data_IF_758141933263
#
_entry.id   IF_758141933263
#
_cell.length_a   1.000
_cell.length_b   1.000
_cell.length_c   1.000
_cell.angle_alpha   90.00
_cell.angle_beta   90.00
_cell.angle_gamma   90.00
#
_symmetry.space_group_name_H-M   'P 1'
#
loop_
_entity.id
_entity.type
_entity.pdbx_description
1 polymer ?
#
# COMPACT_ATOMS: atom_id res chain seq x y z
N UNK A 1 -4.88 11.87 -8.54
CA UNK A 1 -5.87 10.93 -7.75
C UNK A 1 -5.55 11.35 -6.56
N UNK A 2 -6.98 12.34 -5.56
CA UNK A 2 -6.56 11.89 -3.78
C UNK A 2 -6.56 10.51 -3.14
N UNK A 3 -6.28 9.64 -4.25
CA UNK A 3 -7.16 7.99 -3.80
C UNK A 3 -6.06 7.59 -2.84
N UNK A 4 -4.40 8.00 -3.18
CA UNK A 4 -3.52 7.34 -2.35
C UNK A 4 -3.71 7.88 -1.07
N UNK A 5 -4.15 9.37 -0.77
CA UNK A 5 -3.85 9.74 0.88
C UNK A 5 -4.97 8.79 1.29
N UNK A 6 -6.35 8.62 1.13
CA UNK A 6 -6.89 7.96 1.56
C UNK A 6 -6.43 6.65 2.33
N UNK A 7 -5.49 5.69 1.90
CA UNK A 7 -4.30 4.80 2.23
C UNK A 7 -4.19 5.18 3.85
N UNK A 8 -4.50 4.41 4.78
CA UNK A 8 -4.11 4.53 5.92
C UNK A 8 -5.01 5.36 7.12
N UNK A 9 -5.68 6.34 6.34
CA UNK A 9 -7.33 6.71 6.77
C UNK A 9 -7.56 5.68 7.65
N UNK A 10 -8.56 6.19 8.62
CA UNK A 10 -9.81 5.64 9.64
C UNK A 10 -11.09 6.80 8.53
N UNK A 11 -12.00 5.77 8.09
CA UNK A 11 -12.98 5.81 8.08
C UNK A 11 -14.52 6.01 8.70
N UNK A 12 -15.84 6.71 8.33
CA UNK A 12 -16.50 6.27 9.48
C UNK A 12 -17.77 6.48 8.62
N UNK A 13 -18.94 5.27 8.45
CA UNK A 13 -20.27 5.03 7.98
C UNK A 13 -21.14 6.13 8.52
N UNK A 14 -21.89 6.94 7.96
CA UNK A 14 -22.54 7.90 8.24
C UNK A 14 -24.27 7.01 8.97
N UNK A 15 -24.55 5.79 8.78
CA UNK A 15 -25.23 5.20 9.14
C UNK A 15 -25.23 4.29 9.86
N UNK A 16 -23.88 3.49 9.50
CA UNK A 16 -23.56 2.35 10.44
C UNK A 16 -23.06 2.88 11.75
N UNK A 17 -22.63 3.79 11.75
CA UNK A 17 -21.34 4.19 13.04
C UNK A 17 -20.35 3.46 12.90
N UNK A 18 -20.04 2.31 12.22
CA UNK A 18 -19.13 1.54 11.94
C UNK A 18 -17.33 1.98 11.50
N UNK A 19 -16.76 2.27 12.54
CA UNK A 19 -15.34 2.24 11.69
C UNK A 19 -14.20 1.70 11.30
N UNK A 20 -13.73 1.81 10.17
CA UNK A 20 -12.56 0.74 9.29
C UNK A 20 -11.68 2.11 9.12
N UNK A 21 -10.31 1.02 9.28
CA UNK A 21 -8.89 1.66 8.47
C UNK A 21 -8.68 0.84 6.82
N UNK A 22 -8.73 2.33 5.61
CA UNK A 22 -8.25 2.07 4.62
C UNK A 22 -6.69 1.38 4.46
N UNK A 23 -6.53 0.61 4.08
CA UNK A 23 -5.27 -0.86 3.56
C UNK A 23 -4.86 -0.57 2.42
N UNK A 24 -5.75 -0.64 1.59
CA UNK A 24 -5.40 -0.26 -0.09
C UNK A 24 -6.49 -0.02 -0.50
N UNK A 25 -6.23 0.43 -1.57
CA UNK A 25 -7.44 0.79 -2.44
C UNK A 25 -7.06 0.24 -4.09
N UNK A 26 -8.15 -0.19 -4.88
CA UNK A 26 -7.74 -0.86 -5.97
C UNK A 26 -8.82 0.83 -7.09
N UNK A 27 -7.85 0.71 -7.89
CA UNK A 27 -8.35 1.69 -8.95
C UNK A 27 -9.65 1.36 -9.60
N UNK A 28 -10.49 1.72 -10.85
CA UNK A 28 -11.27 0.98 -11.57
C UNK A 28 -10.90 0.25 -12.28
N UNK A 29 -9.62 0.31 -12.83
CA UNK A 29 -9.20 -0.66 -13.97
C UNK A 29 -8.53 -2.01 -13.26
N UNK A 30 -8.23 -2.01 -12.24
CA UNK A 30 -7.39 -3.12 -11.00
C UNK A 30 -8.78 -3.86 -10.68
N UNK A 31 -9.85 -3.45 -10.33
CA UNK A 31 -11.53 -3.64 -9.85
C UNK A 31 -12.08 -4.46 -10.29
N UNK A 32 -12.49 -5.92 -10.18
CA UNK A 32 -13.03 -6.44 -11.02
C UNK A 32 -14.88 -5.80 -11.40
N UNK A 33 -15.29 -5.35 -10.93
CA UNK A 33 -16.20 -4.35 -10.88
C UNK A 33 -16.40 -2.96 -11.91
N UNK A 34 -14.83 -2.52 -12.24
CA UNK A 34 -15.19 -1.05 -12.85
C UNK A 34 -14.85 0.07 -11.67
N UNK A 35 -15.28 -0.81 -10.60
CA UNK A 35 -15.52 0.78 -9.39
C UNK A 35 -14.38 0.94 -8.34
N UNK A 36 -14.15 1.91 -7.68
CA UNK A 36 -12.80 2.23 -6.95
C UNK A 36 -13.69 1.13 -5.80
N UNK A 37 -12.34 0.08 -5.04
CA UNK A 37 -12.80 -0.17 -4.25
C UNK A 37 -11.65 -0.12 -3.30
N UNK A 38 -12.05 0.07 -1.93
CA UNK A 38 -11.26 -0.40 -0.20
C UNK A 38 -11.17 -1.25 0.13
N UNK A 39 -10.24 -1.83 0.49
CA UNK A 39 -9.48 -2.58 1.50
C UNK A 39 -9.59 -2.15 2.48
N UNK A 40 -10.22 -2.49 3.28
CA UNK A 40 -10.11 -1.73 4.42
C UNK A 40 -10.19 -3.06 5.85
N UNK A 41 -9.59 -2.58 6.88
CA UNK A 41 -9.90 -3.14 8.14
C UNK A 41 -11.06 -2.62 8.88
N UNK A 42 -11.87 -3.43 9.51
CA UNK A 42 -13.00 -2.89 10.71
C UNK A 42 -12.15 -2.68 11.81
N UNK A 43 -12.37 -1.61 12.33
CA UNK A 43 -11.80 -1.20 13.83
C UNK A 43 -12.95 -1.58 15.05
N UNK A 44 -13.84 -0.76 14.47
CA UNK A 44 -15.47 -0.99 15.78
C UNK A 44 -16.59 -0.76 15.11
N UNK A 45 -17.58 -1.41 15.91
CA UNK A 45 -18.88 -1.89 15.46
C UNK A 45 -19.29 -0.61 15.38
N UNK A 46 -20.85 -0.39 14.95
CA UNK A 46 -21.94 0.54 15.06
C UNK A 46 -22.34 1.49 16.77
N UNK A 47 -22.84 2.35 16.48
CA UNK A 47 -23.01 2.45 18.07
C UNK A 47 -24.05 1.77 18.34
N UNK A 48 -24.25 1.04 17.69
CA UNK A 48 -25.70 -0.12 18.32
C UNK A 48 -25.12 -1.68 18.44
N UNK A 49 -23.61 -1.43 19.05
CA UNK A 49 -22.75 -2.71 19.26
C UNK A 49 -23.17 -3.73 18.70
N UNK A 50 -23.93 -3.76 17.62
CA UNK A 50 -24.27 -5.16 16.96
C UNK A 50 -24.07 -4.95 15.04
N UNK A 51 -23.81 -3.94 14.50
CA UNK A 51 -23.50 -3.30 13.18
C UNK A 51 -21.80 -3.79 13.09
N UNK A 52 -21.54 -4.25 12.34
CA UNK A 52 -19.89 -4.53 12.04
C UNK A 52 -19.65 -4.32 10.95
N UNK A 53 -20.02 -3.75 9.95
CA UNK A 53 -20.03 -3.62 8.34
C UNK A 53 -20.66 -2.51 7.81
N UNK A 54 -19.91 -1.53 6.80
CA UNK A 54 -20.94 -0.05 6.49
C UNK A 54 -22.17 -1.09 5.95
N UNK A 55 -22.77 0.03 5.48
CA UNK A 55 -24.01 0.11 5.41
C UNK A 55 -24.25 0.29 3.58
N UNK A 56 -25.08 -0.30 2.79
CA UNK A 56 -25.43 -0.10 1.22
C UNK A 56 -25.85 1.11 0.92
N UNK A 57 -25.15 2.07 -0.08
CA UNK A 57 -25.72 3.29 0.49
C UNK A 57 -25.58 4.09 1.26
N UNK A 58 -24.57 4.11 1.82
CA UNK A 58 -24.38 5.85 3.16
C UNK A 58 -22.86 6.30 2.87
N UNK A 59 -22.91 7.56 3.49
CA UNK A 59 -22.00 8.28 2.93
C UNK A 59 -21.14 8.21 4.40
N UNK A 60 -19.44 8.02 3.68
CA UNK A 60 -18.26 7.58 4.67
C UNK A 60 -17.34 9.28 4.44
N UNK A 61 -17.18 9.56 5.73
CA UNK A 61 -16.22 10.50 6.43
C UNK A 61 -14.73 9.86 6.75
N UNK A 62 -14.09 10.92 6.77
CA UNK A 62 -12.43 10.14 6.74
C UNK A 62 -12.51 11.33 8.23
N UNK A 63 -11.22 10.77 8.99
CA UNK A 63 -10.59 11.38 10.36
C UNK A 63 -9.36 12.50 10.11
N UNK A 64 -9.29 12.73 8.92
CA UNK A 64 -8.46 13.58 8.45
C UNK A 64 -9.14 14.48 6.94
N UNK A 65 -8.61 15.72 7.10
CA UNK A 65 -8.52 16.22 6.43
C UNK A 65 -7.98 15.73 4.25
N UNK A 66 -8.87 15.85 3.53
CA UNK A 66 -8.66 14.97 2.06
C UNK A 66 -8.46 16.38 1.51
N UNK A 67 -6.85 16.39 0.86
CA UNK A 67 -6.51 17.60 -0.22
C UNK A 67 -6.69 17.02 -1.06
N UNK A 68 -7.17 18.06 -2.63
CA UNK A 68 -7.12 17.47 -3.86
C UNK A 68 -6.48 18.47 -4.16
N UNK A 69 -5.58 18.74 -5.53
CA UNK A 69 -5.17 20.37 -5.95
C UNK A 69 -5.83 21.38 -5.22
N UNK A 70 -6.34 22.50 -5.31
CA UNK A 70 -6.88 23.70 -4.62
C UNK A 70 -7.82 23.06 -3.49
N UNK A 71 -8.20 22.51 -3.26
CA UNK A 71 -10.00 21.77 -2.53
C UNK A 71 -9.36 20.67 -1.70
N UNK A 72 -10.20 21.10 -0.45
CA UNK A 72 -9.80 20.12 0.72
C UNK A 72 -10.99 20.27 1.16
N UNK A 73 -11.96 18.58 1.25
CA UNK A 73 -12.96 17.71 1.84
C UNK A 73 -12.38 18.02 3.89
N UNK A 74 -12.98 18.62 4.40
CA UNK A 74 -12.63 18.87 5.83
C UNK A 74 -12.73 17.41 6.51
N UNK A 75 -12.06 17.19 7.53
CA UNK A 75 -12.27 16.03 8.37
C UNK A 75 -13.62 15.48 8.81
N UNK A 76 -14.28 14.47 8.65
CA UNK A 76 -15.66 14.14 8.93
C UNK A 76 -16.63 14.59 8.37
N UNK A 77 -16.32 14.95 7.05
CA UNK A 77 -17.02 15.87 6.28
C UNK A 77 -17.33 14.41 4.79
N UNK A 78 -18.61 14.45 4.04
CA UNK A 78 -19.00 13.46 4.05
C UNK A 78 -17.69 13.19 1.96
N UNK A 79 -16.79 12.06 1.82
CA UNK A 79 -16.05 12.35 1.07
C UNK A 79 -16.32 11.16 -0.18
N UNK A 80 -16.79 10.12 0.33
CA UNK A 80 -17.86 9.33 -1.06
C UNK A 80 -18.89 8.42 -0.44
N UNK A 81 -19.78 7.59 -0.97
CA UNK A 81 -20.80 7.13 -0.87
C UNK A 81 -20.22 5.18 -0.80
N UNK A 82 -21.09 4.31 -0.25
CA UNK A 82 -20.82 3.35 -0.41
C UNK A 82 -22.18 2.98 -1.78
N UNK A 83 -21.67 1.60 -2.26
CA UNK A 83 -22.67 1.01 -3.29
C UNK A 83 -24.19 1.09 -2.66
N UNK A 84 -24.76 1.30 -3.83
CA UNK A 84 -26.10 1.50 -3.04
C UNK A 84 -26.60 -0.33 -2.79
N UNK A 85 -26.39 -1.12 -3.60
CA UNK A 85 -26.12 -2.67 -3.21
C UNK A 85 -25.10 -3.68 -3.03
N UNK A 86 -24.87 -4.70 -2.69
CA UNK A 86 -23.67 -5.37 -2.11
C UNK A 86 -22.54 -4.61 -1.95
N UNK A 87 -21.98 -3.65 -1.64
CA UNK A 87 -21.68 -2.67 -1.02
C UNK A 87 -20.00 -3.23 -0.17
N UNK A 88 -20.63 -4.47 0.42
CA UNK A 88 -19.43 -5.04 1.34
C UNK A 88 -19.03 -6.37 0.44
N UNK A 89 -18.08 -6.80 0.39
CA UNK A 89 -17.50 -8.16 0.27
C UNK A 89 -16.42 -8.82 1.45
N UNK A 90 -15.94 -10.34 0.97
CA UNK A 90 -14.88 -10.30 2.38
C UNK A 90 -13.93 -10.97 1.53
N UNK A 91 -12.73 -10.19 1.45
CA UNK A 91 -11.58 -10.43 1.16
C UNK A 91 -9.90 -10.96 2.28
N UNK A 92 -9.59 -11.51 1.58
CA UNK A 92 -7.78 -11.68 2.11
C UNK A 92 -7.07 -11.08 1.94
N UNK A 93 -6.11 -10.88 2.62
CA UNK A 93 -4.76 -9.80 2.22
C UNK A 93 -3.25 -10.22 2.98
N UNK A 94 -2.28 -9.94 2.86
CA UNK A 94 -1.14 -9.77 3.71
C UNK A 94 -0.68 -8.68 3.79
N UNK A 95 -0.11 -8.43 4.75
CA UNK A 95 0.70 -7.50 4.68
C UNK A 95 2.10 -7.50 5.91
N UNK A 96 3.37 -6.82 5.35
CA UNK A 96 4.24 -6.70 5.57
C UNK A 96 4.56 -5.11 6.06
N UNK A 97 5.56 -4.70 7.43
CA UNK A 97 6.00 -3.42 7.46
C UNK A 97 7.14 -2.80 7.27
N UNK A 98 7.71 -1.86 7.12
CA UNK A 98 9.20 -1.70 6.65
C UNK A 98 9.91 -2.25 7.89
N UNK A 99 10.83 -3.21 7.40
CA UNK A 99 11.97 -3.44 8.06
C UNK A 99 13.46 -4.00 7.28
N UNK A 100 13.99 -4.47 8.37
CA UNK A 100 15.49 -5.17 7.72
C UNK A 100 15.54 -6.15 7.93
N UNK A 101 15.87 -7.47 6.92
CA UNK A 101 15.65 -8.54 6.60
C UNK A 101 17.39 -8.88 6.52
N UNK A 102 17.97 -9.85 7.02
CA UNK A 102 19.13 -10.51 6.93
C UNK A 102 18.85 -11.35 5.80
N UNK A 103 19.61 -11.61 4.70
CA UNK A 103 19.76 -12.23 4.06
C UNK A 103 21.03 -12.77 2.60
N UNK A 104 21.58 -14.09 2.90
CA UNK A 104 22.59 -14.05 1.69
C UNK A 104 24.08 -13.35 2.76
N UNK A 105 24.17 -13.14 4.29
CA UNK A 105 25.39 -12.81 4.10
C UNK A 105 25.21 -10.55 4.39
N UNK A 106 23.95 -10.56 4.03
CA UNK A 106 23.84 -8.69 4.04
C UNK A 106 22.14 -8.54 4.16
N UNK A 107 22.81 -6.97 4.74
CA UNK A 107 21.27 -6.34 5.50
C UNK A 107 20.60 -6.14 4.28
N UNK A 108 19.54 -6.37 3.70
CA UNK A 108 18.42 -5.25 2.70
C UNK A 108 17.01 -4.93 3.52
N UNK A 109 17.00 -3.76 3.02
CA UNK A 109 15.48 -2.85 3.77
C UNK A 109 14.52 -3.46 2.85
N UNK A 110 13.28 -3.47 3.51
CA UNK A 110 12.18 -3.82 2.87
C UNK A 110 10.78 -3.07 2.65
N UNK A 111 10.71 -2.35 2.33
CA UNK A 111 9.29 -1.57 2.33
C UNK A 111 8.10 -2.22 2.37
N UNK A 112 7.08 -1.43 3.34
CA UNK A 112 6.19 -2.37 3.54
C UNK A 112 4.91 -2.22 2.97
N UNK A 113 4.13 -3.67 2.54
CA UNK A 113 3.71 -3.63 1.36
C UNK A 113 2.41 -4.02 2.21
N UNK A 114 1.18 -4.08 1.45
CA UNK A 114 0.13 -4.74 1.63
C UNK A 114 -0.11 -5.64 0.18
N UNK A 115 -0.23 -7.04 -0.15
CA UNK A 115 -0.95 -7.94 -1.13
C UNK A 115 -1.97 -8.51 -0.97
N UNK A 116 -2.91 -8.17 -2.10
CA UNK A 116 -4.01 -8.53 -1.43
C UNK A 116 -4.45 -10.37 -2.70
N UNK A 117 -4.39 -10.90 -1.73
CA UNK A 117 -4.26 -12.25 -2.28
C UNK A 117 -5.67 -12.83 -3.17
N UNK A 118 -6.73 -12.47 -2.37
CA UNK A 118 -8.04 -12.44 -2.86
C UNK A 118 -9.14 -11.75 -2.86
N UNK A 119 -10.22 -11.53 -3.71
CA UNK A 119 -11.53 -10.54 -3.46
C UNK A 119 -12.39 -10.61 -2.75
N UNK A 120 -12.74 -11.63 -2.82
CA UNK A 120 -14.07 -12.56 -2.47
C UNK A 120 -13.94 -13.71 -1.44
N UNK A 121 -12.77 -14.16 -0.62
CA UNK A 121 -12.43 -15.35 -0.10
C UNK A 121 -11.84 -14.76 1.08
N UNK A 122 -11.84 -15.40 2.28
CA UNK A 122 -11.25 -15.33 3.58
C UNK A 122 -9.99 -16.56 3.96
N UNK A 123 -10.28 -17.65 3.10
CA UNK A 123 -9.72 -18.67 2.76
C UNK A 123 -8.29 -19.21 1.81
N UNK A 124 -8.05 -17.80 1.63
CA UNK A 124 -7.19 -18.11 0.42
C UNK A 124 -5.70 -19.59 0.85
N UNK A 125 -5.40 -20.01 -0.72
CA UNK A 125 -4.68 -21.05 -0.62
C UNK A 125 -3.11 -20.76 -0.95
N UNK A 126 -2.88 -20.13 -0.46
CA UNK A 126 -1.41 -19.39 -1.00
C UNK A 126 0.19 -19.20 -0.36
N UNK A 127 1.07 -19.67 -1.33
CA UNK A 127 2.44 -19.75 -0.61
C UNK A 127 3.18 -18.08 -0.72
N UNK A 128 3.09 -17.49 0.30
CA UNK A 128 3.67 -16.14 0.56
C UNK A 128 5.27 -15.74 1.19
N UNK A 129 6.16 -15.24 0.05
CA UNK A 129 7.42 -14.94 0.58
C UNK A 129 7.95 -14.09 -0.77
N UNK A 130 9.06 -13.96 0.09
CA UNK A 130 10.17 -12.75 -0.80
C UNK A 130 10.80 -13.68 -2.08
N UNK A 131 10.98 -13.07 -3.00
CA UNK A 131 12.31 -13.27 -4.34
C UNK A 131 13.11 -12.54 -4.01
N UNK A 132 13.80 -13.37 -3.73
CA UNK A 132 15.57 -12.64 -3.64
C UNK A 132 16.47 -12.33 -5.11
N UNK A 133 16.85 -11.46 -5.56
CA UNK A 133 17.42 -11.50 -6.58
C UNK A 133 18.93 -10.84 -6.37
N UNK A 134 19.74 -11.57 -6.98
CA UNK A 134 21.32 -11.01 -6.66
C UNK A 134 22.00 -10.59 -7.89
N UNK A 135 22.70 -9.33 -7.79
CA UNK A 135 22.88 -8.71 -9.63
C UNK A 135 24.26 -8.17 -8.91
N UNK A 136 25.33 -8.07 -10.18
CA UNK A 136 26.62 -7.42 -9.67
C UNK A 136 26.19 -5.80 -11.09
N UNK A 137 26.25 -4.57 -10.11
CA UNK A 137 26.56 -3.74 -10.42
C UNK A 137 28.13 -2.89 -11.00
N UNK A 138 28.41 -2.93 -12.53
CA UNK A 138 29.28 -2.33 -12.47
C UNK A 138 29.37 -0.87 -12.69
N UNK A 139 30.93 -0.68 -13.17
CA UNK A 139 31.16 1.20 -13.25
C UNK A 139 30.35 1.44 -14.46
N UNK A 140 29.91 1.09 -15.25
CA UNK A 140 29.19 1.13 -17.31
C UNK A 140 27.55 1.63 -16.37
N UNK A 141 27.08 0.75 -15.25
CA UNK A 141 25.66 0.53 -14.83
C UNK A 141 25.64 2.18 -13.66
N UNK A 142 26.91 1.92 -12.80
CA UNK A 142 26.80 2.71 -11.77
C UNK A 142 28.51 3.48 -12.06
N UNK A 143 28.22 4.75 -12.47
CA UNK A 143 29.46 5.75 -12.53
C UNK A 143 30.24 6.25 -11.42
N UNK A 144 29.20 6.02 -10.30
CA UNK A 144 29.92 6.38 -9.19
C UNK A 144 30.95 5.42 -8.29
N UNK A 145 30.85 4.25 -9.01
CA UNK A 145 32.13 3.58 -8.80
C UNK A 145 33.13 3.59 -9.48
N UNK A 146 33.44 4.25 -10.48
CA UNK A 146 34.63 5.25 -11.07
C UNK A 146 35.18 5.89 -10.27
N UNK A 147 36.74 5.44 -10.22
CA UNK A 147 37.84 6.35 -9.51
C UNK A 147 37.71 8.21 -9.57
N UNK A 148 37.68 8.67 -8.67
CA UNK A 148 37.29 9.98 -8.38
C UNK A 148 38.57 11.28 -8.64
N UNK A 149 39.70 10.38 -7.90
CA UNK A 149 40.66 10.98 -7.50
C UNK A 149 41.34 12.27 -9.16
N UNK A 150 40.39 13.10 -9.14
CA UNK A 150 40.36 14.23 -10.33
C UNK A 150 42.05 14.37 -10.10
N UNK A 151 42.70 14.80 -11.75
CA UNK A 151 44.24 14.70 -11.40
C UNK A 151 45.05 14.37 -11.41
N UNK A 152 44.65 12.35 -11.50
CA UNK A 152 45.54 11.72 -11.46
C UNK A 152 45.67 10.43 -12.69
N UNK A 153 46.48 10.04 -13.17
CA UNK A 153 46.20 9.01 -14.30
C UNK A 153 44.72 8.43 -14.25
N UNK A 154 44.64 7.67 -13.05
CA UNK A 154 43.54 6.99 -12.93
C UNK A 154 42.45 7.72 -13.08
N UNK A 155 42.28 8.59 -13.28
CA UNK A 155 40.46 9.31 -12.93
C UNK A 155 39.69 8.47 -13.93
N UNK A 156 38.89 8.29 -13.26
CA UNK A 156 37.45 7.99 -14.48
C UNK A 156 37.74 6.25 -14.48
N UNK A 157 39.03 5.40 -13.60
CA UNK A 157 38.65 4.46 -14.29
C UNK A 157 37.91 2.95 -13.51
N UNK A 158 37.85 2.32 -14.21
CA UNK A 158 36.89 1.56 -13.30
C UNK A 158 36.60 1.34 -11.96
N UNK A 159 36.29 1.27 -11.23
CA UNK A 159 36.33 0.31 -10.07
C UNK A 159 35.88 -0.78 -9.71
N UNK A 160 36.03 -1.70 -8.43
CA UNK A 160 35.62 -2.81 -7.99
C UNK A 160 33.82 -2.94 -8.45
N UNK A 161 33.48 -4.00 -9.16
CA UNK A 161 31.59 -4.07 -8.92
C UNK A 161 30.94 -4.23 -8.11
N UNK A 162 30.00 -3.81 -7.46
CA UNK A 162 29.02 -3.72 -6.22
C UNK A 162 27.84 -4.69 -6.06
N UNK A 163 28.17 -5.87 -5.11
CA UNK A 163 27.24 -6.90 -5.20
C UNK A 163 25.53 -5.74 -4.47
N UNK A 164 24.56 -6.37 -5.65
CA UNK A 164 23.60 -5.92 -5.47
C UNK A 164 22.45 -7.03 -4.90
N UNK A 165 21.48 -6.82 -3.80
CA UNK A 165 20.33 -7.51 -3.41
C UNK A 165 19.27 -7.00 -3.29
N UNK A 166 18.52 -7.46 -4.07
CA UNK A 166 16.90 -7.34 -4.14
C UNK A 166 15.87 -7.70 -3.70
N UNK A 167 15.23 -7.50 -2.63
CA UNK A 167 14.20 -8.21 -2.22
C UNK A 167 12.53 -7.68 -2.17
N UNK A 168 11.81 -8.56 -3.36
CA UNK A 168 10.88 -8.12 -3.81
C UNK A 168 9.41 -9.03 -3.18
#
# INVERSE_FOLDING_TARGET
LYSDQLVGLRITGARSGVTATIKKILSKVDSDRGNLTFYIKYEKSGDDFTTEKFSDGESLSANQDIVYGASVIAANEPFANTLSFGANATGSAMSIGDGVYFVRGTFAQVQGETLILDQYTDTPSYRIGFNVQEDFISADEDPSLNDNASGFTNFAAPGADRLEIKIS
#
